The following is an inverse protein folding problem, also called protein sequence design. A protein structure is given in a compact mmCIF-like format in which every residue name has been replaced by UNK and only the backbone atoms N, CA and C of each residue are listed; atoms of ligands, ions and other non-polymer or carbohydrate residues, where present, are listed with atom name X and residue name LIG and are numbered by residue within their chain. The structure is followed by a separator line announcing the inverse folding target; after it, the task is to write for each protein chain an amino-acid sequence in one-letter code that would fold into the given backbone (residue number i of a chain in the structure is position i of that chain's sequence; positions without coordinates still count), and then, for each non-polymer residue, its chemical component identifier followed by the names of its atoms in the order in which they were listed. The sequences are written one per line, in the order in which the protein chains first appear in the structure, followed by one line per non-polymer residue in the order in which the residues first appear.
data_IF_318374325074
#
_entry.id   IF_318374325074
#
_cell.length_a   1.000
_cell.length_b   1.000
_cell.length_c   1.000
_cell.angle_alpha   90.00
_cell.angle_beta   90.00
_cell.angle_gamma   90.00
#
_symmetry.space_group_name_H-M   'P 1'
#
loop_
_entity.id
_entity.type
_entity.pdbx_description
1 polymer ?
#
# COMPACT_ATOMS: atom_id res chain seq x y z
N UNK A 1 5.98 -2.73 -11.42
CA UNK A 1 4.99 -2.54 -12.52
C UNK A 1 3.76 -3.31 -13.20
N UNK A 2 3.55 -4.84 -12.95
CA UNK A 2 2.53 -5.29 -13.22
C UNK A 2 1.36 -4.60 -12.31
N UNK A 3 1.45 -4.33 -11.45
CA UNK A 3 0.07 -3.71 -10.25
C UNK A 3 -0.37 -2.50 -10.78
N UNK A 4 0.82 -1.44 -11.12
CA UNK A 4 0.43 -0.29 -11.62
C UNK A 4 -0.19 -0.22 -12.88
N UNK A 5 0.11 -1.21 -13.94
CA UNK A 5 -0.43 -1.48 -14.83
C UNK A 5 -2.27 -1.14 -14.90
N UNK A 6 -2.27 -2.45 -14.32
CA UNK A 6 -3.58 -2.88 -13.84
C UNK A 6 -4.83 -1.97 -13.20
N UNK A 7 -3.95 -0.92 -11.80
CA UNK A 7 -4.60 -0.12 -11.52
C UNK A 7 -4.60 1.34 -11.91
N UNK A 8 -4.24 1.21 -13.45
CA UNK A 8 -4.00 2.69 -14.02
C UNK A 8 -4.54 4.39 -13.25
N UNK A 9 -3.43 4.55 -12.08
CA UNK A 9 -2.89 5.24 -11.84
C UNK A 9 -1.80 5.96 -11.30
N UNK A 10 -1.77 7.17 -12.00
CA UNK A 10 -0.27 7.80 -11.48
C UNK A 10 0.12 8.00 -10.02
N UNK A 11 1.37 6.88 -9.69
CA UNK A 11 2.09 7.20 -8.53
C UNK A 11 3.65 6.71 -8.69
N UNK A 12 4.49 7.54 -7.57
CA UNK A 12 5.60 7.47 -7.74
C UNK A 12 5.95 6.09 -6.40
N UNK A 13 6.55 5.48 -6.72
CA UNK A 13 7.19 4.35 -5.33
C UNK A 13 8.25 5.23 -4.99
N UNK A 14 8.27 5.79 -3.36
CA UNK A 14 9.37 6.50 -2.75
C UNK A 14 9.58 5.91 -1.46
N UNK A 15 9.24 4.90 -1.40
CA UNK A 15 10.07 4.30 -0.24
C UNK A 15 9.34 2.37 -0.24
N UNK A 16 10.72 1.91 -0.16
CA UNK A 16 10.73 0.10 0.08
C UNK A 16 10.90 -0.12 1.04
N UNK A 17 11.29 -0.57 2.33
CA UNK A 17 11.49 -1.22 3.85
C UNK A 17 11.42 -2.72 4.12
N UNK A 18 11.64 -3.13 4.59
CA UNK A 18 11.54 -4.43 4.57
C UNK A 18 12.66 -4.84 5.62
N UNK A 19 11.97 -5.49 6.54
CA UNK A 19 12.33 -5.87 8.13
C UNK A 19 11.93 -7.39 8.20
N UNK A 20 13.31 -8.14 8.95
CA UNK A 20 13.05 -9.80 9.22
C UNK A 20 12.64 -9.36 10.50
N UNK A 21 11.15 -9.94 10.91
CA UNK A 21 10.90 -9.60 12.47
C UNK A 21 11.49 -10.90 13.30
N UNK A 22 11.45 -12.06 12.39
CA UNK A 22 11.98 -12.79 13.33
C UNK A 22 13.30 -13.81 12.43
N UNK A 23 14.11 -14.55 13.16
CA UNK A 23 15.08 -15.41 12.68
C UNK A 23 14.77 -16.91 12.54
N UNK A 24 15.17 -17.29 11.39
CA UNK A 24 14.82 -18.63 10.81
C UNK A 24 14.11 -19.04 9.43
N UNK A 25 14.78 -20.14 8.68
CA UNK A 25 13.44 -20.53 7.48
C UNK A 25 12.00 -19.94 7.78
N UNK A 26 11.15 -19.34 9.15
CA UNK A 26 10.09 -19.47 8.99
C UNK A 26 10.60 -17.97 9.54
N UNK A 27 11.30 -16.80 9.03
CA UNK A 27 11.49 -15.79 9.51
C UNK A 27 10.47 -14.67 8.88
N UNK A 28 9.52 -14.20 9.42
CA UNK A 28 8.39 -13.49 9.37
C UNK A 28 9.11 -12.18 8.92
N UNK A 29 8.86 -12.00 7.33
CA UNK A 29 8.88 -10.21 6.47
C UNK A 29 8.06 -9.58 6.72
N UNK A 30 8.19 -8.31 7.54
CA UNK A 30 7.35 -6.93 7.29
C UNK A 30 8.01 -6.14 6.31
N UNK A 31 7.11 -5.97 5.39
CA UNK A 31 7.30 -5.04 4.72
C UNK A 31 6.67 -3.60 4.49
N UNK A 32 7.13 -2.14 4.48
CA UNK A 32 6.56 -0.99 4.46
C UNK A 32 6.74 -0.26 3.55
N UNK A 33 5.72 0.24 2.17
CA UNK A 33 5.96 0.41 1.24
C UNK A 33 5.23 2.07 1.25
N UNK A 34 6.05 2.85 0.70
CA UNK A 34 5.42 4.32 0.29
C UNK A 34 4.88 4.56 -0.58
N UNK A 35 3.71 5.14 -1.34
CA UNK A 35 3.86 5.92 -2.85
C UNK A 35 3.56 7.22 -2.69
N UNK A 36 3.72 8.15 -3.28
CA UNK A 36 3.76 9.27 -3.66
C UNK A 36 2.47 9.53 -4.75
N UNK A 37 1.70 10.64 -4.90
CA UNK A 37 0.92 11.23 -5.68
C UNK A 37 0.98 12.73 -5.90
N UNK A 38 1.51 13.49 -6.45
CA UNK A 38 1.20 14.70 -5.96
C UNK A 38 2.03 14.83 -4.68
N UNK A 39 1.83 16.09 -3.80
CA UNK A 39 2.21 16.32 -2.17
C UNK A 39 1.71 15.46 -1.55
N UNK A 40 0.61 14.17 -1.81
CA UNK A 40 0.39 13.23 -0.75
C UNK A 40 1.19 11.81 -0.86
N UNK A 41 1.76 11.29 0.78
CA UNK A 41 1.66 10.07 0.42
C UNK A 41 0.81 8.94 1.55
N UNK A 42 1.35 7.55 0.67
CA UNK A 42 0.07 6.99 0.90
C UNK A 42 1.16 5.62 1.31
N UNK A 43 0.68 4.95 2.61
CA UNK A 43 1.56 4.06 3.23
C UNK A 43 0.94 2.52 3.26
N UNK A 44 1.44 1.64 2.75
CA UNK A 44 1.07 0.36 3.03
C UNK A 44 1.91 -0.56 3.90
N UNK A 45 1.85 -1.37 4.36
CA UNK A 45 2.03 -2.33 5.57
C UNK A 45 1.67 -3.85 4.87
N UNK A 46 2.38 -4.91 4.80
CA UNK A 46 2.93 -6.27 4.57
C UNK A 46 3.47 -7.35 5.40
N UNK A 47 2.82 -8.34 5.96
CA UNK A 47 3.35 -9.55 6.76
C UNK A 47 3.18 -10.55 6.47
N UNK A 48 4.79 -10.93 5.98
CA UNK A 48 4.57 -12.67 5.56
C UNK A 48 5.84 -13.34 5.86
N UNK A 49 6.01 -14.42 5.55
CA UNK A 49 7.06 -15.70 5.33
C UNK A 49 7.78 -15.52 4.11
N UNK A 50 7.03 -15.01 2.97
CA UNK A 50 7.26 -14.60 1.59
C UNK A 50 7.29 -12.85 1.73
N UNK A 51 8.64 -13.18 1.13
CA UNK A 51 8.76 -11.54 0.88
C UNK A 51 8.64 -11.09 -0.39
N UNK A 52 8.33 -11.77 -0.99
CA UNK A 52 7.59 -11.26 -2.64
C UNK A 52 5.92 -11.03 -2.06
N UNK A 53 5.07 -12.11 -1.15
CA UNK A 53 3.48 -11.82 -0.56
C UNK A 53 3.40 -11.08 0.35
N UNK A 54 4.77 -10.50 0.97
CA UNK A 54 4.53 -9.30 1.91
C UNK A 54 4.32 -8.12 1.36
N UNK A 55 5.60 -7.97 -0.03
CA UNK A 55 5.54 -6.74 -0.76
C UNK A 55 4.34 -6.55 -1.50
N UNK A 56 4.04 -7.30 -2.30
CA UNK A 56 2.67 -7.38 -2.90
C UNK A 56 1.50 -6.89 -1.96
N UNK A 57 1.26 -7.31 -1.03
CA UNK A 57 -0.10 -7.08 0.28
C UNK A 57 0.18 -5.55 0.71
N UNK A 58 1.79 -5.11 0.84
CA UNK A 58 2.13 -4.04 1.52
C UNK A 58 1.89 -2.90 -0.06
N UNK A 59 1.88 -2.96 -1.17
CA UNK A 59 1.60 -1.85 -2.38
C UNK A 59 0.67 -1.94 -2.84
N UNK A 60 -0.50 -3.10 -2.62
CA UNK A 60 -1.63 -2.88 -2.64
C UNK A 60 -2.76 -2.39 -1.76
N UNK A 61 -1.96 -1.99 -0.36
CA UNK A 61 -2.14 -1.69 0.33
C UNK A 61 -2.27 0.25 0.66
N UNK A 62 -1.42 0.52 0.09
CA UNK A 62 -0.46 1.65 -0.20
C UNK A 62 -1.54 1.88 -1.54
N UNK A 63 -1.87 1.19 -2.16
CA UNK A 63 -2.32 1.90 -3.72
C UNK A 63 -3.91 2.03 -3.51
N UNK A 64 -4.18 1.33 -1.92
CA UNK A 64 -6.23 1.05 -1.87
C UNK A 64 -6.42 2.62 -1.18
N UNK A 65 -5.36 2.88 -0.20
CA UNK A 65 -5.69 4.07 0.66
C UNK A 65 -5.54 5.38 -0.40
N UNK A 66 -4.80 5.54 -1.61
CA UNK A 66 -4.35 6.17 -2.46
C UNK A 66 -6.01 6.41 -3.40
N UNK A 67 -6.76 5.64 -4.17
CA UNK A 67 -7.76 5.35 -4.50
C UNK A 67 -8.67 6.05 -3.66
N UNK A 68 -9.11 5.45 -2.44
CA UNK A 68 -9.81 5.83 -1.40
C UNK A 68 -10.23 7.27 -1.20
N UNK A 69 -8.56 7.91 -0.97
CA UNK A 69 -8.73 9.60 -1.00
C UNK A 69 -9.33 9.80 -2.93
N UNK A 70 -8.92 9.10 -3.73
CA UNK A 70 -9.36 9.81 -4.98
C UNK A 70 -10.99 10.03 -5.27
N UNK A 71 -11.12 8.68 -4.42
CA UNK A 71 -13.38 8.43 -4.94
C UNK A 71 -13.09 7.91 -2.94
N UNK A 72 -13.67 8.95 -3.14
CA UNK A 72 -14.20 8.77 -1.43
C UNK A 72 -15.73 8.34 -1.49
N UNK A 73 -15.48 7.23 -0.65
CA UNK A 73 -16.78 6.18 -0.97
C UNK A 73 -18.17 6.94 -0.52
N UNK A 74 -19.50 6.68 -1.21
CA UNK A 74 -20.65 7.12 -1.07
C UNK A 74 -21.11 7.28 0.30
N UNK A 75 -20.77 6.47 1.19
CA UNK A 75 -20.82 6.37 2.23
C UNK A 75 -20.27 7.73 3.53
N UNK A 76 -19.28 8.74 3.11
CA UNK A 76 -18.95 9.89 3.85
C UNK A 76 -19.82 10.88 3.54
N UNK A 77 -20.48 11.01 1.91
CA UNK A 77 -21.13 12.57 1.80
C UNK A 77 -22.10 12.37 1.82
N UNK A 78 -22.87 11.57 2.96
CA UNK A 78 -23.90 11.69 3.44
C UNK A 78 -24.28 12.65 4.86
N UNK A 79 -23.10 12.53 5.12
CA UNK A 79 -22.21 13.29 6.89
C UNK A 79 -21.45 14.70 6.86
N UNK A 80 -21.26 15.16 5.27
CA UNK A 80 -21.19 16.52 5.56
C UNK A 80 -22.14 17.43 4.86
N UNK A 81 -23.15 16.81 4.58
CA UNK A 81 -24.66 17.40 4.10
C UNK A 81 -26.00 17.58 5.11
N UNK A 82 -25.04 17.18 6.84
CA UNK A 82 -26.72 17.47 7.67
C UNK A 82 -25.96 18.43 8.65
#
# INVERSE_FOLDING_TARGET
RAINRIVDVENELIEFNIQAVTEGIDALADVTIRVRRGNDIYTGRGAHTDIIVASGRAYVQALNKLLDRMTPSAHEQILEHV
#
